data_IF_035108263331
#
_entry.id   IF_035108263331
#
_cell.length_a   1.000
_cell.length_b   1.000
_cell.length_c   1.000
_cell.angle_alpha   90.00
_cell.angle_beta   90.00
_cell.angle_gamma   90.00
#
_symmetry.space_group_name_H-M   'P 1'
#
loop_
_entity.id
_entity.type
_entity.pdbx_description
1 polymer ?
#
# COMPACT_ATOMS: atom_id res chain seq x y z
N UNK A 1 -43.14 17.02 -20.76
CA UNK A 1 -41.93 17.59 -20.82
C UNK A 1 -40.96 16.70 -20.60
N UNK A 2 -40.12 17.02 -21.87
CA UNK A 2 -39.14 16.15 -22.41
C UNK A 2 -37.87 16.64 -21.52
N UNK A 3 -37.17 16.09 -20.79
CA UNK A 3 -35.64 16.16 -19.77
C UNK A 3 -34.59 16.70 -20.84
N UNK A 4 -33.80 17.46 -20.76
CA UNK A 4 -32.38 17.53 -21.58
C UNK A 4 -31.78 16.26 -21.71
N UNK A 5 -31.48 15.83 -22.87
CA UNK A 5 -30.28 14.58 -22.64
C UNK A 5 -28.99 15.22 -23.11
N UNK A 6 -27.74 15.21 -22.71
CA UNK A 6 -26.78 15.22 -23.13
C UNK A 6 -26.09 13.73 -23.77
N UNK A 7 -26.14 14.15 -25.14
CA UNK A 7 -25.79 12.56 -26.36
C UNK A 7 -24.17 12.87 -26.75
N UNK A 8 -23.21 12.20 -25.87
CA UNK A 8 -22.02 12.29 -26.19
C UNK A 8 -21.56 11.67 -27.55
N UNK A 9 -21.00 11.90 -29.11
CA UNK A 9 -20.49 11.22 -30.21
C UNK A 9 -19.28 11.26 -30.00
N UNK A 10 -18.74 10.09 -30.43
CA UNK A 10 -17.11 10.12 -30.50
C UNK A 10 -17.24 10.21 -32.19
N UNK A 11 -16.05 11.16 -32.79
CA UNK A 11 -15.81 11.33 -34.19
C UNK A 11 -14.65 10.18 -34.28
N UNK A 12 -14.89 8.96 -34.86
CA UNK A 12 -14.03 8.09 -35.45
C UNK A 12 -12.89 8.94 -36.35
N UNK A 13 -12.32 9.40 -35.99
CA UNK A 13 -10.42 9.47 -36.66
C UNK A 13 -10.25 8.61 -37.13
N UNK A 14 -9.92 8.30 -38.43
CA UNK A 14 -8.98 7.28 -39.32
C UNK A 14 -7.92 7.18 -38.16
N UNK A 15 -7.34 6.01 -37.65
CA UNK A 15 -6.24 5.38 -37.11
C UNK A 15 -5.22 5.87 -38.32
N UNK A 16 -4.77 7.09 -37.99
CA UNK A 16 -3.19 7.03 -38.31
C UNK A 16 -2.34 6.16 -37.47
N UNK A 17 -1.88 6.03 -37.57
CA UNK A 17 -0.36 4.75 -36.50
C UNK A 17 -0.10 5.48 -35.18
N UNK A 18 -0.82 5.17 -34.31
CA UNK A 18 -0.88 5.54 -33.05
C UNK A 18 0.67 5.30 -32.61
N UNK A 19 1.54 5.76 -33.07
CA UNK A 19 2.68 5.15 -31.49
C UNK A 19 1.80 4.94 -30.43
N UNK A 20 2.25 3.21 -29.65
CA UNK A 20 1.95 3.34 -28.97
C UNK A 20 1.58 4.06 -28.28
N UNK A 21 0.85 4.49 -26.92
CA UNK A 21 0.45 5.26 -25.81
C UNK A 21 1.38 4.58 -25.00
N UNK A 22 2.10 3.27 -24.95
CA UNK A 22 3.70 3.61 -24.26
C UNK A 22 4.39 4.58 -24.80
N UNK A 23 4.02 6.03 -24.35
CA UNK A 23 4.78 6.91 -24.38
C UNK A 23 5.93 5.88 -23.05
N UNK A 24 6.77 5.85 -23.40
CA UNK A 24 8.22 5.39 -22.15
C UNK A 24 7.98 7.01 -21.59
N UNK A 25 7.62 7.17 -20.45
CA UNK A 25 7.25 8.03 -19.41
C UNK A 25 8.83 7.74 -19.01
N UNK A 26 10.02 8.32 -19.57
CA UNK A 26 11.03 8.04 -18.76
C UNK A 26 11.19 8.13 -17.25
N UNK A 27 11.37 7.35 -16.47
CA UNK A 27 11.78 7.02 -15.31
C UNK A 27 12.16 8.44 -14.88
N UNK A 28 13.06 9.20 -15.24
CA UNK A 28 13.83 11.16 -15.42
C UNK A 28 12.57 11.88 -15.13
N UNK A 29 11.24 11.52 -16.10
CA UNK A 29 10.47 12.88 -16.10
C UNK A 29 9.01 12.15 -14.76
N UNK A 30 9.42 11.01 -14.36
CA UNK A 30 8.29 10.40 -13.11
C UNK A 30 9.24 11.03 -11.84
N UNK A 31 10.73 11.17 -12.02
CA UNK A 31 11.57 11.51 -11.11
C UNK A 31 11.69 12.84 -10.93
N UNK A 32 11.44 13.76 -11.83
CA UNK A 32 11.26 15.15 -12.07
C UNK A 32 10.04 15.67 -11.39
N UNK A 33 8.42 14.70 -11.07
CA UNK A 33 7.61 15.19 -10.30
C UNK A 33 7.26 15.07 -9.30
N UNK A 34 7.92 13.59 -8.89
CA UNK A 34 8.92 13.52 -7.79
C UNK A 34 9.56 14.18 -6.31
N UNK A 35 10.62 14.93 -7.63
CA UNK A 35 11.13 16.00 -6.63
C UNK A 35 10.79 17.53 -6.78
N UNK A 36 9.59 17.61 -7.75
CA UNK A 36 9.44 19.11 -7.62
C UNK A 36 8.42 19.39 -6.38
N UNK A 37 9.34 19.84 -5.96
CA UNK A 37 8.78 20.78 -4.39
C UNK A 37 7.78 21.69 -4.46
N UNK A 38 6.96 22.21 -5.48
CA UNK A 38 5.77 22.86 -5.73
C UNK A 38 4.76 22.09 -5.96
N UNK A 39 5.06 20.87 -6.13
CA UNK A 39 3.99 20.15 -5.96
C UNK A 39 3.21 18.93 -5.09
N UNK A 40 1.85 19.18 -4.27
CA UNK A 40 1.90 18.68 -3.29
C UNK A 40 1.87 17.30 -2.97
N UNK A 41 2.48 16.93 -2.46
CA UNK A 41 3.07 15.40 -1.95
C UNK A 41 1.66 13.95 -2.72
N UNK A 42 0.65 14.43 -2.33
CA UNK A 42 -0.28 13.92 -2.71
C UNK A 42 -0.25 13.73 -4.63
N UNK A 43 0.06 14.62 -5.11
CA UNK A 43 -0.01 14.51 -6.42
C UNK A 43 1.06 14.03 -6.74
N UNK A 44 2.38 13.87 -6.19
CA UNK A 44 3.04 13.06 -6.80
C UNK A 44 3.16 11.29 -6.06
N UNK A 45 2.24 10.93 -5.30
CA UNK A 45 1.85 9.59 -5.25
C UNK A 45 1.72 8.57 -6.63
N UNK A 46 1.16 8.84 -7.88
CA UNK A 46 1.18 8.49 -8.56
C UNK A 46 2.10 8.47 -9.08
N UNK A 47 3.14 9.13 -9.68
CA UNK A 47 4.63 8.96 -9.99
C UNK A 47 5.13 7.97 -9.16
N UNK A 48 5.21 8.04 -7.73
CA UNK A 48 5.74 6.70 -6.87
C UNK A 48 5.46 5.47 -7.18
N UNK A 49 4.11 5.30 -7.15
CA UNK A 49 3.22 4.37 -7.55
C UNK A 49 4.13 3.32 -8.96
N UNK A 50 4.17 4.51 -9.80
CA UNK A 50 4.24 3.95 -11.33
C UNK A 50 6.13 3.45 -11.10
N UNK A 51 6.73 4.06 -10.89
CA UNK A 51 8.24 3.81 -10.28
C UNK A 51 8.24 2.42 -9.69
N UNK A 52 7.68 2.29 -8.33
CA UNK A 52 7.32 1.49 -7.72
C UNK A 52 6.70 -0.01 -8.79
N UNK A 53 5.89 0.24 -9.65
CA UNK A 53 5.78 -0.94 -10.44
C UNK A 53 6.46 -1.31 -11.58
N UNK A 54 7.46 -0.55 -11.48
CA UNK A 54 8.94 -0.58 -12.87
C UNK A 54 9.83 -1.17 -11.79
N UNK A 55 9.84 -0.97 -10.84
CA UNK A 55 11.13 -1.32 -9.49
C UNK A 55 12.14 -0.91 -9.90
N UNK A 56 11.92 0.73 -9.94
CA UNK A 56 13.15 1.78 -10.07
C UNK A 56 14.01 1.40 -9.19
N UNK A 57 15.76 1.74 -9.56
CA UNK A 57 16.05 1.15 -8.25
C UNK A 57 16.29 2.11 -7.42
N UNK A 58 16.73 3.68 -7.64
CA UNK A 58 16.08 4.66 -6.75
C UNK A 58 15.35 5.16 -6.19
N UNK A 59 14.45 4.06 -6.12
CA UNK A 59 13.01 4.38 -5.51
C UNK A 59 13.27 4.03 -3.98
N UNK A 60 13.85 3.13 -3.92
CA UNK A 60 14.49 2.65 -1.88
C UNK A 60 14.95 3.92 -1.17
N UNK A 61 15.96 4.20 -2.31
CA UNK A 61 17.25 5.55 -1.53
C UNK A 61 16.04 6.39 -1.55
N UNK A 62 15.13 6.44 -1.89
CA UNK A 62 14.34 8.11 -1.95
C UNK A 62 13.23 7.67 -0.61
N UNK A 63 12.70 6.39 -0.53
CA UNK A 63 11.68 5.85 0.26
C UNK A 63 12.62 5.77 2.35
N UNK A 64 14.01 5.79 1.78
CA UNK A 64 14.90 6.23 3.11
C UNK A 64 14.78 7.87 3.29
N UNK A 65 14.76 8.49 2.76
CA UNK A 65 14.96 9.97 2.72
C UNK A 65 13.25 10.41 3.37
N UNK A 66 12.27 9.78 2.63
CA UNK A 66 10.89 10.11 3.34
C UNK A 66 10.83 9.58 5.12
N UNK A 67 11.47 8.38 4.97
CA UNK A 67 11.08 7.82 6.46
C UNK A 67 12.31 8.58 7.22
N UNK A 68 13.25 9.47 6.77
CA UNK A 68 13.97 10.10 7.83
C UNK A 68 13.44 11.32 8.02
N UNK A 69 11.95 11.51 7.54
CA UNK A 69 11.50 13.11 7.30
C UNK A 69 10.79 13.16 8.92
N UNK A 70 10.68 14.39 9.35
CA UNK A 70 9.79 14.89 10.56
C UNK A 70 8.23 14.84 10.10
N UNK A 71 8.15 15.17 8.61
CA UNK A 71 7.06 15.38 8.39
C UNK A 71 6.12 13.86 8.17
N UNK A 72 5.12 13.60 8.30
CA UNK A 72 3.98 12.75 9.09
C UNK A 72 3.90 11.97 7.98
N UNK A 73 3.09 13.02 6.62
CA UNK A 73 3.18 12.63 5.29
C UNK A 73 3.87 12.21 4.31
N UNK A 74 4.76 12.71 4.83
CA UNK A 74 6.24 12.16 4.10
C UNK A 74 6.33 10.58 4.55
N UNK A 75 6.43 10.26 5.82
CA UNK A 75 6.81 9.61 6.50
C UNK A 75 6.04 8.17 6.25
N UNK A 76 4.52 9.04 5.94
CA UNK A 76 3.73 7.26 5.49
C UNK A 76 3.46 7.46 4.28
N UNK A 77 4.20 8.16 3.38
CA UNK A 77 4.39 8.24 1.96
C UNK A 77 5.38 7.28 1.33
N UNK A 78 6.53 7.34 2.35
CA UNK A 78 7.71 6.16 2.33
C UNK A 78 7.15 4.97 2.87
N UNK A 79 6.43 4.91 3.71
CA UNK A 79 6.07 3.13 4.14
C UNK A 79 4.76 2.95 2.96
N UNK A 80 4.37 3.68 2.67
CA UNK A 80 3.38 2.97 1.39
C UNK A 80 3.74 2.83 -0.05
N UNK A 81 4.96 3.54 -0.27
CA UNK A 81 5.89 3.81 -1.69
C UNK A 81 6.65 2.16 -1.16
N UNK A 82 6.81 1.96 -0.30
CA UNK A 82 8.10 0.55 0.22
C UNK A 82 6.76 -0.64 0.12
N UNK A 83 5.61 -0.50 0.71
CA UNK A 83 4.42 -1.65 0.47
C UNK A 83 4.00 -1.50 -1.15
N UNK A 84 4.71 -0.43 -1.71
CA UNK A 84 3.79 -0.48 -3.35
C UNK A 84 4.62 -1.61 -4.25
N UNK A 85 5.98 -1.16 -3.63
CA UNK A 85 7.34 -2.19 -4.49
C UNK A 85 7.13 -3.58 -3.97
N UNK A 86 6.81 -3.90 -2.53
CA UNK A 86 6.79 -5.60 -2.50
C UNK A 86 7.68 -6.29 -2.69
N UNK A 87 9.39 -6.05 -2.80
CA UNK A 87 10.58 -6.62 -3.12
C UNK A 87 10.59 -7.28 -1.57
N UNK A 88 11.40 -8.29 -1.30
CA UNK A 88 12.21 -8.74 -0.23
C UNK A 88 13.15 -8.10 0.68
N UNK A 89 13.86 -6.49 -0.31
CA UNK A 89 14.28 -6.09 0.30
C UNK A 89 13.55 -4.58 1.12
N UNK A 90 12.02 -4.23 0.18
CA UNK A 90 11.26 -3.37 0.94
C UNK A 90 10.92 -3.97 2.55
N UNK A 91 10.54 -5.02 2.44
CA UNK A 91 10.15 -6.09 3.41
C UNK A 91 11.39 -5.81 4.48
N UNK A 92 12.57 -5.81 4.21
CA UNK A 92 13.29 -5.81 5.24
C UNK A 92 13.98 -4.31 5.91
N UNK A 93 13.56 -3.51 4.81
CA UNK A 93 13.56 -2.00 5.47
C UNK A 93 12.62 -1.55 6.04
N UNK A 94 10.99 -2.41 6.23
CA UNK A 94 9.57 -1.97 7.01
C UNK A 94 10.49 -3.12 8.42
N UNK A 95 10.66 -3.95 8.33
CA UNK A 95 11.13 -4.50 9.98
C UNK A 95 12.04 -3.46 10.57
N UNK A 96 13.10 -2.99 9.58
CA UNK A 96 14.52 -2.66 10.57
C UNK A 96 13.36 -0.95 10.97
N UNK A 97 12.65 -0.38 10.13
CA UNK A 97 11.47 0.40 10.65
C UNK A 97 10.83 0.54 12.07
N UNK A 98 10.41 -0.73 11.82
CA UNK A 98 9.14 -1.31 12.67
C UNK A 98 10.40 -1.20 14.23
N UNK A 99 11.58 -1.69 14.40
CA UNK A 99 12.55 -2.12 15.19
C UNK A 99 12.59 -0.57 15.97
N UNK A 100 13.13 0.51 15.15
CA UNK A 100 13.20 1.73 15.55
C UNK A 100 11.48 3.09 16.04
N UNK A 101 10.67 1.94 15.48
CA UNK A 101 9.64 3.13 15.83
C UNK A 101 8.81 2.87 17.18
N UNK A 102 8.13 3.84 17.54
CA UNK A 102 7.06 3.82 18.70
C UNK A 102 5.83 3.20 18.52
N UNK A 103 5.54 3.43 19.79
CA UNK A 103 3.92 2.30 19.92
C UNK A 103 2.95 2.71 18.42
N UNK A 104 2.66 3.89 18.49
CA UNK A 104 1.87 3.75 17.45
C UNK A 104 2.07 3.96 16.28
N UNK A 105 3.45 4.31 15.48
CA UNK A 105 3.80 4.21 14.59
C UNK A 105 3.88 2.33 13.86
N UNK A 106 4.52 1.85 15.11
CA UNK A 106 4.52 0.49 14.70
C UNK A 106 3.60 -0.38 14.48
N UNK A 107 2.02 -0.17 14.77
CA UNK A 107 0.69 -0.55 14.25
C UNK A 107 0.92 -0.60 12.31
N UNK A 108 0.99 1.05 12.17
CA UNK A 108 1.06 1.33 10.75
C UNK A 108 2.15 0.52 10.14
N UNK A 109 3.41 0.24 10.15
CA UNK A 109 4.40 -0.18 9.74
C UNK A 109 4.18 -1.88 9.79
N UNK A 110 3.91 -2.48 10.83
CA UNK A 110 3.19 -3.37 10.95
C UNK A 110 2.21 -4.04 10.04
N UNK A 111 1.04 -3.29 9.56
CA UNK A 111 0.60 -3.28 8.72
C UNK A 111 1.02 -3.41 7.27
N UNK A 112 1.89 -2.46 7.16
CA UNK A 112 3.00 -2.60 5.92
C UNK A 112 3.37 -3.81 5.47
N UNK A 113 4.29 -4.32 6.61
CA UNK A 113 4.63 -5.90 6.53
C UNK A 113 3.77 -6.65 5.94
N UNK A 114 2.71 -6.98 6.94
CA UNK A 114 2.01 -7.56 6.47
C UNK A 114 0.98 -7.67 5.11
N UNK A 115 1.21 -6.43 4.57
CA UNK A 115 0.32 -6.58 3.42
C UNK A 115 1.40 -7.24 1.89
N UNK A 116 3.17 -7.33 2.39
CA UNK A 116 3.54 -7.67 1.36
C UNK A 116 4.77 -8.50 2.03
N UNK A 117 3.99 -9.50 3.11
CA UNK A 117 5.05 -10.28 3.32
C UNK A 117 5.07 -11.17 3.08
N UNK A 118 6.36 -12.28 2.66
CA UNK A 118 7.02 -13.00 1.65
C UNK A 118 7.39 -14.34 3.05
N UNK A 119 7.36 -15.55 2.53
CA UNK A 119 7.58 -16.72 3.45
C UNK A 119 9.37 -16.35 4.01
N UNK A 120 10.09 -15.91 3.66
CA UNK A 120 11.80 -15.19 3.54
C UNK A 120 11.43 -15.01 5.17
N UNK A 121 10.28 -13.81 5.37
CA UNK A 121 10.57 -12.63 6.45
C UNK A 121 9.13 -13.58 7.68
N UNK A 122 9.04 -14.52 7.66
CA UNK A 122 7.73 -14.79 8.94
C UNK A 122 8.54 -15.25 9.95
N UNK A 123 9.85 -15.66 10.14
CA UNK A 123 10.42 -15.56 11.45
C UNK A 123 10.54 -14.26 12.05
N UNK A 124 10.86 -12.57 11.57
CA UNK A 124 11.17 -11.47 11.92
C UNK A 124 9.74 -11.01 12.20
N UNK A 125 9.00 -11.49 11.47
CA UNK A 125 7.65 -10.73 11.24
C UNK A 125 6.25 -11.53 12.57
N UNK A 126 6.99 -12.91 12.84
CA UNK A 126 6.55 -13.93 14.37
C UNK A 126 6.89 -13.48 15.41
N UNK A 127 7.99 -12.50 15.17
CA UNK A 127 8.62 -12.23 16.46
C UNK A 127 7.76 -10.47 16.86
N UNK A 128 7.50 -9.20 16.00
CA UNK A 128 6.47 -8.39 15.39
C UNK A 128 5.34 -8.81 16.33
N UNK A 129 4.83 -9.84 16.31
CA UNK A 129 3.30 -10.00 16.09
C UNK A 129 2.75 -10.46 17.49
N UNK A 130 4.19 -10.91 18.26
CA UNK A 130 4.18 -10.71 19.90
C UNK A 130 3.81 -10.00 20.96
N UNK A 131 3.79 -8.57 20.17
CA UNK A 131 3.06 -7.07 20.83
C UNK A 131 1.94 -6.96 20.83
N UNK A 132 1.00 -7.78 19.25
CA UNK A 132 -0.47 -7.49 19.35
C UNK A 132 -0.80 -8.76 19.33
N UNK A 133 -0.19 -10.15 19.70
CA UNK A 133 -0.66 -11.37 20.25
C UNK A 133 -1.78 -11.31 21.29
N UNK A 134 -2.91 -10.27 21.18
CA UNK A 134 -3.66 -10.92 22.69
C UNK A 134 -4.78 -10.53 22.24
N UNK A 135 -5.95 -11.19 23.09
CA UNK A 135 -7.67 -11.31 22.69
C UNK A 135 -7.79 -9.93 22.11
N UNK A 136 -8.89 -10.00 21.38
CA UNK A 136 -9.50 -8.48 21.04
C UNK A 136 -9.58 -8.66 19.54
N UNK A 137 -9.74 -7.40 18.54
CA UNK A 137 -10.30 -7.62 16.90
C UNK A 137 -8.57 -7.10 16.41
N UNK A 138 -8.75 -7.43 15.41
CA UNK A 138 -7.66 -6.95 14.21
C UNK A 138 -8.02 -7.51 13.25
N UNK A 139 -8.07 -6.09 12.03
CA UNK A 139 -8.32 -6.18 10.98
C UNK A 139 -7.14 -6.55 10.11
N UNK A 140 -7.40 -7.65 9.41
CA UNK A 140 -7.02 -8.00 8.50
C UNK A 140 -6.79 -8.31 6.82
N UNK A 141 -8.05 -7.10 6.74
CA UNK A 141 -8.61 -7.64 5.28
C UNK A 141 -7.41 -7.45 3.90
N UNK A 142 -6.41 -6.65 4.19
CA UNK A 142 -5.58 -6.21 3.35
C UNK A 142 -4.01 -7.09 4.01
N UNK A 143 -4.15 -7.89 4.40
CA UNK A 143 -2.94 -8.98 5.15
C UNK A 143 -2.86 -10.10 4.13
N UNK A 144 -1.60 -10.18 3.42
CA UNK A 144 -1.18 -11.71 2.71
C UNK A 144 -1.45 -12.52 3.82
N UNK A 145 -1.73 -13.91 2.60
CA UNK A 145 -2.20 -15.05 3.89
C UNK A 145 -1.50 -15.54 4.72
N UNK A 146 0.11 -15.34 4.15
CA UNK A 146 1.45 -15.53 4.93
C UNK A 146 1.64 -14.82 6.32
N UNK A 147 0.92 -13.64 6.18
CA UNK A 147 0.75 -12.55 7.55
C UNK A 147 -0.36 -13.20 8.53
N UNK A 148 -1.26 -13.48 7.61
CA UNK A 148 -2.55 -14.00 8.62
C UNK A 148 -2.22 -15.58 9.10
N UNK A 149 -1.57 -16.92 8.65
CA UNK A 149 -1.11 -17.51 8.95
C UNK A 149 0.19 -17.80 10.21
N UNK A 150 0.81 -16.11 9.96
CA UNK A 150 1.78 -16.24 11.10
C UNK A 150 1.00 -15.58 12.34
N UNK A 151 0.42 -14.87 12.05
CA UNK A 151 -0.74 -14.43 12.96
C UNK A 151 -1.37 -15.71 13.77
N UNK A 152 -2.26 -16.21 13.02
CA UNK A 152 -2.72 -17.77 14.38
C UNK A 152 -1.58 -18.68 14.25
N UNK A 153 -0.64 -18.99 13.65
CA UNK A 153 0.26 -19.66 14.61
C UNK A 153 1.15 -18.93 16.05
N UNK A 154 1.23 -17.99 16.24
CA UNK A 154 1.66 -16.93 17.18
C UNK A 154 0.85 -17.03 18.00
N UNK A 155 -0.93 -16.69 17.81
CA UNK A 155 -2.19 -16.76 18.83
C UNK A 155 -2.08 -18.11 19.81
N UNK A 156 -1.71 -19.18 18.33
CA UNK A 156 -2.08 -20.26 19.02
C UNK A 156 -1.05 -20.65 19.86
N UNK A 157 0.47 -19.98 20.01
CA UNK A 157 1.29 -20.44 20.75
C UNK A 157 1.19 -19.80 22.19
N UNK A 158 0.32 -18.49 22.54
CA UNK A 158 0.05 -18.17 23.23
C UNK A 158 -1.18 -18.50 24.00
N UNK A 159 -1.82 -19.55 23.17
CA UNK A 159 -3.44 -19.99 23.77
C UNK A 159 -4.65 -19.29 23.07
N UNK A 160 -4.45 -18.89 22.46
CA UNK A 160 -5.55 -17.35 21.65
C UNK A 160 -5.79 -18.11 20.44
N UNK A 161 -7.14 -19.03 20.96
CA UNK A 161 -7.76 -19.10 19.49
C UNK A 161 -8.66 -17.63 18.38
N UNK A 162 -8.34 -18.28 17.86
CA UNK A 162 -8.27 -17.22 16.09
C UNK A 162 -9.46 -17.32 15.52
N UNK A 163 -11.01 -16.95 15.34
CA UNK A 163 -11.92 -17.09 14.71
C UNK A 163 -11.79 -15.66 13.49
N UNK A 164 -11.73 -15.96 12.09
CA UNK A 164 -12.04 -15.12 11.00
C UNK A 164 -13.86 -15.31 10.65
N UNK A 165 -14.19 -14.33 11.11
CA UNK A 165 -15.44 -13.47 10.82
C UNK A 165 -15.37 -12.60 9.32
N UNK A 166 -15.97 -12.90 8.47
CA UNK A 166 -16.27 -12.76 7.18
C UNK A 166 -15.28 -13.58 5.65
N UNK A 167 -15.27 -12.93 4.57
CA UNK A 167 -14.85 -13.64 3.61
C UNK A 167 -13.36 -12.97 3.62
N UNK A 168 -12.48 -13.93 3.72
CA UNK A 168 -10.73 -13.61 2.78
C UNK A 168 -10.90 -13.18 1.72
N UNK A 169 -9.97 -12.90 0.86
CA UNK A 169 -9.76 -12.38 -0.48
C UNK A 169 -9.77 -13.81 -1.03
N UNK A 170 -10.15 -14.42 -1.53
CA UNK A 170 -10.09 -15.68 -2.71
C UNK A 170 -9.17 -15.33 -3.45
N UNK A 171 -7.53 -16.07 -3.77
CA UNK A 171 -6.91 -16.45 -4.74
C UNK A 171 -7.35 -15.96 -5.83
N UNK A 172 -7.31 -14.67 -6.24
CA UNK A 172 -7.25 -14.60 -8.06
C UNK A 172 -5.79 -14.55 -8.67
N UNK A 173 -5.52 -15.38 -9.53
CA UNK A 173 -4.27 -14.89 -10.38
C UNK A 173 -4.97 -13.71 -11.50
N UNK A 174 -4.62 -12.11 -10.77
CA UNK A 174 -4.72 -11.05 -11.48
C UNK A 174 -4.39 -9.84 -10.58
N UNK A 175 -3.32 -9.40 -11.20
CA UNK A 175 -3.05 -7.82 -10.00
C UNK A 175 -3.60 -6.82 -10.76
N UNK A 176 -5.09 -6.75 -11.22
CA UNK A 176 -5.49 -5.43 -11.36
C UNK A 176 -7.41 -5.66 -10.87
N UNK A 177 -7.62 -5.31 -9.72
CA UNK A 177 -8.81 -4.39 -9.71
C UNK A 177 -8.53 -3.26 -8.16
N UNK A 178 -8.42 -2.52 -7.95
CA UNK A 178 -8.19 -1.34 -7.31
C UNK A 178 -9.49 -1.29 -6.68
N UNK A 179 -9.38 -1.28 -5.50
CA UNK A 179 -10.58 -0.82 -4.18
C UNK A 179 -10.06 0.18 -3.60
N UNK A 180 -9.91 1.54 -3.91
CA UNK A 180 -9.75 2.56 -3.19
C UNK A 180 -10.60 3.04 -1.84
N UNK A 181 -10.00 2.50 -0.81
CA UNK A 181 -10.39 2.49 0.72
C UNK A 181 -10.30 4.36 0.82
N UNK A 182 -11.19 5.02 0.09
CA UNK A 182 -11.47 6.12 0.65
C UNK A 182 -12.68 6.18 1.97
N UNK A 183 -11.59 6.16 3.18
CA UNK A 183 -12.53 6.75 4.13
C UNK A 183 -13.51 8.48 4.21
N UNK A 184 -14.81 7.69 4.93
CA UNK A 184 -15.70 8.33 5.77
C UNK A 184 -16.32 10.12 4.97
N UNK A 185 -17.69 9.86 4.85
CA UNK A 185 -18.41 11.01 5.88
C UNK A 185 -19.78 10.44 6.23
N UNK A 186 -19.85 9.77 7.10
CA UNK A 186 -21.89 9.36 7.44
C UNK A 186 -22.06 10.69 8.79
N UNK A 187 -22.28 11.69 8.37
CA UNK A 187 -22.92 12.03 9.58
C UNK A 187 -24.41 12.03 9.85
N UNK A 188 -24.23 11.18 11.25
CA UNK A 188 -25.34 11.07 11.49
C UNK A 188 -26.36 12.69 12.10
N UNK A 189 -27.93 12.56 12.18
CA UNK A 189 -28.42 13.56 13.01
C UNK A 189 -28.76 12.87 14.01
N UNK A 190 -28.26 13.49 15.57
CA UNK A 190 -29.36 12.86 16.63
C UNK A 190 -30.48 13.13 16.59
N UNK A 191 -31.56 12.57 17.54
CA UNK A 191 -32.95 12.65 18.13
C UNK A 191 -33.35 13.82 18.01
#
# INVERSE_FOLDING_TARGET
MTHPQLRLLSKHYPVEDHTPLHVDVDSTRLWDLVNDEKVHLVLRRPALAELARRHDPDLIDYCEKLLNSEDYEEWLTGISTLSSIGTPEAVDRLILLYAHSLSDERKVVLSAVAKILTAEHVKPFSIMMREIAVPGEIDVTCWTRVAISTLQDVCTRFGIETVIAGQLPLSTENPFSEELCLDDVTLTPER
#
